data_IF_383614357745
#
_entry.id   IF_383614357745
#
_cell.length_a   1.000
_cell.length_b   1.000
_cell.length_c   1.000
_cell.angle_alpha   90.00
_cell.angle_beta   90.00
_cell.angle_gamma   90.00
#
_symmetry.space_group_name_H-M   'P 1'
#
loop_
_entity.id
_entity.type
_entity.pdbx_description
1 polymer ?
#
# COMPACT_ATOMS: atom_id res chain seq x y z
N UNK A 1 40.34 -76.09 77.38
CA UNK A 1 38.83 -75.98 77.12
C UNK A 1 38.51 -74.10 76.81
N UNK A 2 39.06 -73.08 77.24
CA UNK A 2 38.18 -71.83 77.11
C UNK A 2 39.09 -71.02 75.17
N UNK A 3 40.11 -71.62 74.81
CA UNK A 3 40.07 -71.25 73.59
C UNK A 3 39.11 -72.00 72.78
N UNK A 4 38.87 -73.32 72.63
CA UNK A 4 38.06 -73.86 72.03
C UNK A 4 36.78 -73.16 71.90
N UNK A 5 36.45 -72.60 72.52
CA UNK A 5 35.09 -71.76 72.80
C UNK A 5 34.73 -70.49 72.25
N UNK A 6 35.85 -69.63 72.14
CA UNK A 6 36.64 -68.45 71.89
C UNK A 6 36.23 -68.53 69.71
N UNK A 7 37.12 -69.85 69.80
CA UNK A 7 36.84 -70.24 67.86
C UNK A 7 35.37 -70.85 67.62
N UNK A 8 35.01 -70.99 68.28
CA UNK A 8 33.07 -71.47 67.87
C UNK A 8 32.42 -70.51 68.20
N UNK A 9 32.84 -69.44 69.26
CA UNK A 9 32.31 -68.32 69.19
C UNK A 9 32.11 -67.30 68.49
N UNK A 10 33.50 -67.16 67.68
CA UNK A 10 33.78 -66.50 66.46
C UNK A 10 33.49 -67.22 65.37
N UNK A 11 33.06 -68.17 65.56
CA UNK A 11 33.14 -68.91 64.01
C UNK A 11 31.24 -68.69 63.73
N UNK A 12 30.36 -68.68 64.92
CA UNK A 12 28.95 -68.51 64.58
C UNK A 12 28.28 -67.06 64.67
N UNK A 13 29.67 -66.30 65.32
CA UNK A 13 29.49 -64.65 65.45
C UNK A 13 29.92 -64.22 63.69
N UNK A 14 30.36 -64.81 63.09
CA UNK A 14 31.05 -64.38 62.06
C UNK A 14 29.85 -65.57 60.56
N UNK A 15 29.13 -65.86 61.47
CA UNK A 15 28.30 -66.56 60.46
C UNK A 15 26.81 -66.31 59.97
N UNK A 16 26.89 -65.33 60.99
CA UNK A 16 25.17 -64.56 61.55
C UNK A 16 25.73 -63.42 60.55
N UNK A 17 26.67 -63.03 59.59
CA UNK A 17 26.56 -61.49 59.08
C UNK A 17 26.88 -61.56 57.39
N UNK A 18 25.99 -62.74 57.25
CA UNK A 18 25.72 -62.85 55.67
C UNK A 18 24.59 -63.29 54.87
N UNK A 19 23.77 -63.64 55.85
CA UNK A 19 22.66 -64.03 55.61
C UNK A 19 21.35 -62.72 54.76
N UNK A 20 21.96 -62.86 53.82
CA UNK A 20 21.21 -61.55 52.96
C UNK A 20 19.69 -62.48 52.75
N UNK A 21 18.92 -61.06 53.15
CA UNK A 21 17.10 -61.41 53.52
C UNK A 21 16.75 -62.13 52.28
N UNK A 22 15.81 -63.40 52.21
CA UNK A 22 15.65 -63.82 50.56
C UNK A 22 14.27 -62.42 50.75
N UNK A 23 13.85 -61.73 49.24
CA UNK A 23 12.64 -61.02 49.36
C UNK A 23 11.76 -61.41 48.15
N UNK A 24 10.66 -61.52 48.24
CA UNK A 24 9.62 -62.03 47.50
C UNK A 24 9.03 -61.40 46.70
N UNK A 25 9.02 -60.98 45.48
CA UNK A 25 8.35 -60.27 44.75
C UNK A 25 6.75 -60.68 43.83
N UNK A 26 5.75 -60.42 44.69
CA UNK A 26 4.33 -61.23 44.11
C UNK A 26 3.79 -60.09 42.73
N UNK A 27 2.70 -61.26 42.40
CA UNK A 27 2.22 -60.59 41.68
C UNK A 27 1.17 -59.08 41.44
N UNK A 28 1.34 -59.13 42.53
CA UNK A 28 0.49 -57.85 43.40
C UNK A 28 1.44 -56.78 43.67
N UNK A 29 3.08 -57.17 43.55
CA UNK A 29 3.64 -56.08 43.47
C UNK A 29 4.08 -55.62 42.21
N UNK A 30 4.08 -53.82 42.32
CA UNK A 30 4.60 -53.15 40.66
C UNK A 30 6.25 -52.99 40.72
N UNK A 31 7.23 -52.87 41.98
CA UNK A 31 8.01 -53.20 42.18
C UNK A 31 8.72 -53.10 43.58
N UNK A 32 9.90 -53.20 43.88
CA UNK A 32 10.55 -53.67 45.01
C UNK A 32 12.39 -53.08 45.12
N UNK A 33 13.08 -52.95 45.83
CA UNK A 33 13.77 -52.38 46.26
C UNK A 33 15.47 -53.72 46.55
N UNK A 34 15.94 -53.90 45.91
CA UNK A 34 17.17 -54.78 46.24
C UNK A 34 18.31 -54.25 46.26
N UNK A 35 19.13 -54.91 46.93
CA UNK A 35 20.53 -54.71 46.89
C UNK A 35 21.27 -55.40 46.90
N UNK A 36 22.35 -55.47 46.16
CA UNK A 36 23.23 -56.87 45.87
C UNK A 36 23.94 -57.46 46.46
N UNK A 37 23.19 -58.79 46.20
CA UNK A 37 23.52 -60.08 47.62
C UNK A 37 22.12 -60.66 47.96
N UNK A 38 21.10 -59.73 47.63
CA UNK A 38 20.05 -60.08 48.63
C UNK A 38 19.52 -61.60 47.68
N UNK A 39 19.07 -62.72 47.76
CA UNK A 39 18.21 -63.44 46.95
C UNK A 39 16.73 -62.91 47.23
N UNK A 40 16.14 -63.15 46.06
CA UNK A 40 14.88 -62.81 45.25
C UNK A 40 14.24 -63.87 44.69
N UNK A 41 13.27 -64.13 45.11
CA UNK A 41 11.85 -64.91 44.35
C UNK A 41 11.09 -64.51 43.39
N UNK A 42 10.89 -64.56 42.52
CA UNK A 42 9.66 -64.13 41.60
C UNK A 42 8.54 -65.50 41.78
N UNK A 43 7.60 -64.65 41.92
CA UNK A 43 6.11 -65.56 42.75
C UNK A 43 5.16 -64.92 41.28
N UNK A 44 5.67 -64.25 39.68
CA UNK A 44 5.23 -64.19 39.35
C UNK A 44 5.61 -64.39 37.36
N UNK A 45 5.07 -64.22 36.42
CA UNK A 45 5.02 -64.47 34.96
C UNK A 45 6.23 -64.05 34.73
N UNK A 46 6.83 -62.56 35.06
CA UNK A 46 7.93 -62.14 34.51
C UNK A 46 8.17 -61.25 35.71
N UNK A 47 9.28 -60.64 35.79
CA UNK A 47 10.19 -59.94 36.15
C UNK A 47 11.04 -59.55 35.74
N UNK A 48 11.89 -57.90 35.54
CA UNK A 48 12.78 -57.47 35.51
C UNK A 48 13.38 -56.66 36.21
N UNK A 49 14.89 -57.01 36.48
CA UNK A 49 15.84 -56.32 37.84
C UNK A 49 16.48 -54.95 36.93
N UNK A 50 16.80 -53.78 36.94
CA UNK A 50 17.11 -52.68 36.76
C UNK A 50 18.34 -52.10 37.88
N UNK A 51 19.50 -51.45 37.59
CA UNK A 51 19.86 -50.65 38.40
C UNK A 51 19.11 -49.31 38.50
N UNK A 52 19.18 -48.76 39.87
CA UNK A 52 18.75 -47.43 39.79
C UNK A 52 18.71 -46.38 39.10
N UNK A 53 20.47 -46.19 39.21
CA UNK A 53 20.95 -45.47 38.08
C UNK A 53 20.31 -45.51 36.44
N UNK A 54 19.96 -46.50 36.01
CA UNK A 54 19.04 -46.96 34.64
C UNK A 54 17.71 -46.65 34.50
N UNK A 55 16.95 -47.14 35.94
CA UNK A 55 15.69 -46.84 36.64
C UNK A 55 15.65 -44.76 36.19
N UNK A 56 16.52 -44.28 37.22
CA UNK A 56 16.12 -43.04 36.75
C UNK A 56 16.46 -41.92 35.87
N UNK A 57 17.32 -42.64 35.29
CA UNK A 57 17.54 -42.33 33.38
C UNK A 57 16.65 -42.41 32.60
N UNK A 58 16.27 -43.93 33.06
CA UNK A 58 14.38 -43.69 31.98
C UNK A 58 13.17 -42.85 32.10
N UNK A 59 13.64 -42.84 33.74
CA UNK A 59 12.32 -41.79 33.62
C UNK A 59 12.32 -40.44 33.29
N UNK A 60 13.61 -40.17 33.50
CA UNK A 60 14.30 -38.70 33.05
C UNK A 60 14.11 -38.84 31.62
N UNK A 61 14.06 -39.53 30.79
CA UNK A 61 13.92 -39.49 29.20
C UNK A 61 12.98 -39.62 29.08
N UNK A 62 11.87 -40.41 30.12
CA UNK A 62 10.36 -40.42 30.09
C UNK A 62 9.46 -39.05 29.75
N UNK A 63 9.89 -38.05 31.32
CA UNK A 63 9.48 -36.92 31.62
C UNK A 63 9.97 -35.57 30.07
N UNK A 64 11.04 -36.04 29.52
CA UNK A 64 11.55 -35.25 28.37
C UNK A 64 10.36 -35.63 27.26
N UNK A 65 10.59 -36.62 27.05
CA UNK A 65 9.60 -37.33 25.67
C UNK A 65 8.34 -36.75 26.45
N UNK A 66 7.49 -36.57 27.41
CA UNK A 66 6.07 -36.11 27.97
C UNK A 66 5.85 -34.52 27.47
N UNK A 67 7.17 -33.85 27.98
CA UNK A 67 7.61 -32.57 27.57
C UNK A 67 7.62 -32.12 26.07
N UNK A 68 8.31 -32.78 25.57
CA UNK A 68 8.57 -32.62 23.41
C UNK A 68 6.81 -33.02 23.18
N UNK A 69 6.30 -33.54 23.89
CA UNK A 69 4.96 -34.05 23.05
C UNK A 69 4.19 -32.74 23.40
N UNK A 70 3.80 -32.50 24.67
CA UNK A 70 3.38 -30.92 25.13
C UNK A 70 3.66 -30.16 24.21
N UNK A 71 5.17 -29.44 24.34
CA UNK A 71 5.22 -28.61 22.95
C UNK A 71 5.13 -28.75 21.81
N UNK A 72 5.24 -30.22 21.38
CA UNK A 72 4.81 -30.18 20.03
C UNK A 72 3.19 -30.09 19.41
N UNK A 73 2.61 -30.11 20.50
CA UNK A 73 0.76 -29.92 20.61
C UNK A 73 0.77 -28.38 20.19
N UNK A 74 1.15 -27.39 21.55
CA UNK A 74 0.72 -26.50 21.59
C UNK A 74 1.78 -25.65 20.01
N UNK A 75 2.97 -26.38 19.67
CA UNK A 75 3.55 -25.80 18.35
C UNK A 75 2.57 -25.68 16.99
N UNK A 76 1.66 -27.22 16.71
CA UNK A 76 0.71 -27.12 15.85
C UNK A 76 -0.08 -26.19 16.54
N UNK A 77 -0.61 -26.01 17.34
CA UNK A 77 -2.03 -24.74 17.64
C UNK A 77 -1.72 -23.71 17.21
N UNK A 78 -0.07 -23.68 17.40
CA UNK A 78 -0.22 -22.08 17.14
C UNK A 78 0.82 -21.99 15.54
N UNK A 79 1.06 -22.98 15.00
CA UNK A 79 0.73 -23.07 13.31
C UNK A 79 -0.43 -23.38 12.95
N UNK A 80 -1.81 -23.59 13.26
CA UNK A 80 -2.98 -23.43 13.20
C UNK A 80 -3.36 -21.85 13.05
N UNK A 81 -3.09 -21.68 14.16
CA UNK A 81 -3.29 -19.84 14.35
C UNK A 81 -2.43 -19.17 13.31
N UNK A 82 -1.45 -19.67 12.79
CA UNK A 82 -0.76 -18.60 11.72
C UNK A 82 -1.22 -18.91 10.32
N UNK A 83 -1.70 -19.97 10.03
CA UNK A 83 -2.26 -20.39 8.66
C UNK A 83 -3.53 -19.50 8.40
N UNK A 84 -4.29 -19.51 9.56
CA UNK A 84 -5.99 -18.98 9.95
C UNK A 84 -4.97 -17.39 9.41
N UNK A 85 -4.54 -16.46 10.30
CA UNK A 85 -3.90 -14.76 10.02
C UNK A 85 -3.51 -14.82 8.40
N UNK A 86 -2.88 -15.59 8.01
CA UNK A 86 -1.99 -15.83 6.57
C UNK A 86 -3.74 -16.07 5.81
N UNK A 87 -4.23 -16.79 5.58
CA UNK A 87 -5.38 -17.01 5.24
C UNK A 87 -6.40 -15.22 5.67
N UNK A 88 -6.26 -14.74 6.40
CA UNK A 88 -7.16 -13.69 6.39
C UNK A 88 -6.62 -12.54 5.95
N UNK A 89 -4.86 -12.06 5.99
CA UNK A 89 -4.28 -11.62 5.64
C UNK A 89 -4.66 -11.34 3.61
N UNK A 90 -4.44 -12.60 2.78
CA UNK A 90 -4.39 -12.85 1.63
C UNK A 90 -5.95 -12.66 1.12
N UNK A 91 -7.09 -12.40 1.95
CA UNK A 91 -8.37 -12.28 2.14
C UNK A 91 -8.84 -10.56 1.95
N UNK A 92 -7.87 -9.81 2.46
CA UNK A 92 -7.56 -8.45 2.92
C UNK A 92 -7.04 -7.95 1.66
N UNK A 93 -5.98 -8.44 1.11
CA UNK A 93 -5.32 -8.25 -0.18
C UNK A 93 -5.89 -8.39 -1.08
N UNK A 94 -6.90 -9.47 -0.98
CA UNK A 94 -7.41 -9.67 -2.06
C UNK A 94 -8.58 -8.40 -2.71
N UNK A 95 -8.96 -7.84 -1.67
CA UNK A 95 -9.87 -6.94 -1.68
C UNK A 95 -9.45 -5.41 -1.87
N UNK A 96 -8.05 -4.79 -1.34
CA UNK A 96 -7.39 -4.25 -1.42
C UNK A 96 -7.14 -4.14 -2.74
N UNK A 97 -6.94 -5.28 -3.66
CA UNK A 97 -6.49 -5.18 -4.64
C UNK A 97 -7.77 -4.88 -5.86
N UNK A 98 -8.70 -5.56 -5.20
CA UNK A 98 -10.12 -5.51 -6.20
C UNK A 98 -10.78 -3.86 -6.27
N UNK A 99 -10.59 -3.38 -5.11
CA UNK A 99 -10.97 -1.98 -5.04
C UNK A 99 -10.03 -0.97 -5.31
N UNK A 100 -8.61 -0.73 -5.33
CA UNK A 100 -7.27 -0.62 -6.02
C UNK A 100 -7.97 -0.63 -7.36
N UNK A 101 -8.30 -1.52 -8.30
CA UNK A 101 -9.05 -2.05 -9.78
C UNK A 101 -9.87 -1.01 -10.06
N UNK A 102 -11.33 -1.13 -9.03
CA UNK A 102 -12.28 -0.67 -9.60
C UNK A 102 -12.22 1.31 -9.25
N UNK A 103 -11.30 1.89 -7.86
CA UNK A 103 -10.46 2.99 -8.05
C UNK A 103 -9.94 3.16 -9.44
N UNK A 104 -9.25 2.28 -9.65
CA UNK A 104 -8.06 2.95 -10.82
C UNK A 104 -9.45 3.18 -12.41
N UNK A 105 -10.20 2.24 -12.76
CA UNK A 105 -10.75 2.24 -13.84
C UNK A 105 -11.60 3.45 -13.51
N UNK A 106 -12.09 4.11 -12.21
CA UNK A 106 -12.80 5.17 -12.18
C UNK A 106 -12.16 6.44 -12.42
N UNK A 107 -11.01 6.33 -12.08
CA UNK A 107 -9.94 7.86 -12.21
C UNK A 107 -9.55 7.63 -13.34
N UNK A 108 -9.67 6.96 -14.45
CA UNK A 108 -9.26 6.70 -15.91
C UNK A 108 -10.06 6.88 -16.47
N UNK A 109 -11.60 7.00 -16.25
CA UNK A 109 -12.72 7.43 -16.76
C UNK A 109 -13.00 8.93 -16.71
N UNK A 110 -12.46 9.37 -15.56
CA UNK A 110 -13.32 10.61 -14.69
C UNK A 110 -11.94 11.73 -15.85
N UNK A 111 -10.49 10.85 -15.68
CA UNK A 111 -9.35 11.72 -16.71
C UNK A 111 -9.79 12.03 -18.08
N UNK A 112 -10.36 10.99 -18.58
CA UNK A 112 -10.35 10.86 -19.68
C UNK A 112 -11.91 12.25 -20.42
N UNK A 113 -12.74 12.04 -19.34
CA UNK A 113 -13.88 12.97 -19.50
C UNK A 113 -13.04 14.32 -19.65
N UNK A 114 -12.35 14.78 -18.18
CA UNK A 114 -11.94 15.77 -17.97
C UNK A 114 -10.90 16.43 -19.42
N UNK A 115 -10.10 15.33 -20.15
CA UNK A 115 -9.08 15.63 -21.14
C UNK A 115 -10.50 15.68 -22.78
N UNK A 116 -11.52 15.35 -22.63
CA UNK A 116 -12.50 15.62 -23.79
C UNK A 116 -13.08 16.81 -23.07
N UNK A 117 -13.58 17.24 -22.24
CA UNK A 117 -13.71 18.46 -21.81
C UNK A 117 -12.53 19.87 -22.26
N UNK A 118 -11.43 19.74 -22.18
CA UNK A 118 -10.18 20.20 -22.35
C UNK A 118 -10.36 20.86 -23.87
N UNK A 119 -10.36 19.66 -24.33
CA UNK A 119 -10.32 19.50 -25.99
C UNK A 119 -11.27 20.42 -27.01
N UNK A 120 -12.29 20.13 -26.12
CA UNK A 120 -13.79 20.66 -26.31
C UNK A 120 -13.79 22.40 -26.11
N UNK A 121 -13.15 22.65 -25.34
CA UNK A 121 -12.54 24.16 -24.58
C UNK A 121 -11.54 24.66 -25.76
N UNK A 122 -10.62 23.87 -25.89
CA UNK A 122 -9.52 24.62 -26.66
C UNK A 122 -10.15 24.80 -28.33
N UNK A 123 -10.89 23.66 -28.40
CA UNK A 123 -11.75 23.98 -29.62
C UNK A 123 -12.49 25.09 -29.67
N UNK A 124 -13.18 25.12 -28.96
CA UNK A 124 -14.22 26.68 -28.79
C UNK A 124 -13.58 27.72 -28.66
N UNK A 125 -12.31 27.83 -27.98
CA UNK A 125 -11.47 29.30 -27.78
C UNK A 125 -10.67 28.98 -28.99
N UNK A 126 -10.11 28.08 -29.75
CA UNK A 126 -9.68 28.70 -30.98
C UNK A 126 -10.64 29.40 -32.00
N UNK A 127 -12.29 28.69 -32.49
CA UNK A 127 -13.10 29.17 -32.88
C UNK A 127 -13.17 30.67 -32.73
N UNK A 128 -13.63 31.14 -31.20
CA UNK A 128 -13.59 32.20 -30.92
C UNK A 128 -12.75 32.97 -31.20
N UNK A 129 -11.32 32.82 -31.15
CA UNK A 129 -10.24 33.49 -31.01
C UNK A 129 -9.83 34.32 -33.00
N UNK A 130 -10.55 33.29 -33.67
CA UNK A 130 -10.67 33.29 -35.42
C UNK A 130 -11.83 34.04 -35.54
N UNK A 131 -12.65 33.97 -35.19
CA UNK A 131 -13.63 34.98 -35.18
C UNK A 131 -13.60 36.72 -35.19
N UNK A 132 -12.94 36.51 -33.70
CA UNK A 132 -12.57 37.67 -32.94
C UNK A 132 -11.39 38.39 -34.13
N UNK A 133 -10.37 37.61 -34.65
CA UNK A 133 -9.44 37.57 -35.89
C UNK A 133 -10.35 38.43 -36.90
N UNK A 134 -11.27 37.55 -37.60
CA UNK A 134 -12.02 37.93 -38.48
C UNK A 134 -12.98 39.57 -38.30
N UNK A 135 -13.54 39.34 -37.31
CA UNK A 135 -13.96 40.61 -36.98
C UNK A 135 -13.03 42.10 -36.94
N UNK A 136 -11.78 42.11 -36.25
CA UNK A 136 -11.02 42.69 -36.14
C UNK A 136 -10.94 43.45 -37.47
N UNK A 137 -10.20 42.33 -38.26
CA UNK A 137 -10.22 42.57 -40.09
C UNK A 137 -11.03 43.13 -40.12
N UNK A 138 -12.42 42.90 -40.30
CA UNK A 138 -13.80 43.81 -40.52
C UNK A 138 -13.80 45.21 -39.98
N UNK A 139 -13.49 45.10 -38.71
CA UNK A 139 -13.64 46.45 -38.28
C UNK A 139 -13.08 47.35 -38.74
N UNK A 140 -11.47 46.97 -39.11
CA UNK A 140 -10.19 48.03 -39.62
C UNK A 140 -10.57 48.18 -41.31
N UNK A 141 -11.14 47.37 -41.50
CA UNK A 141 -11.47 47.93 -43.29
C UNK A 141 -12.91 48.88 -43.23
N UNK A 142 -13.66 49.00 -42.12
CA UNK A 142 -14.46 49.42 -41.83
C UNK A 142 -13.92 50.99 -41.25
N UNK A 143 -13.68 51.23 -40.61
CA UNK A 143 -12.39 52.34 -40.23
C UNK A 143 -11.34 53.08 -41.47
N UNK A 144 -10.99 52.10 -42.78
CA UNK A 144 -10.19 52.75 -43.47
C UNK A 144 -11.29 53.35 -44.63
N UNK A 145 -12.40 52.81 -44.72
CA UNK A 145 -13.51 53.38 -45.69
C UNK A 145 -14.11 54.29 -44.76
N UNK A 146 -14.52 54.55 -44.05
CA UNK A 146 -14.88 55.84 -42.88
C UNK A 146 -14.04 56.71 -43.30
N UNK A 147 -12.23 56.58 -42.97
CA UNK A 147 -11.50 57.62 -43.15
C UNK A 147 -11.28 57.98 -44.76
N UNK A 148 -11.27 56.98 -46.03
CA UNK A 148 -11.71 57.19 -47.37
C UNK A 148 -12.71 58.43 -47.62
N UNK A 149 -14.01 58.25 -46.82
CA UNK A 149 -15.22 58.89 -46.76
C UNK A 149 -14.92 60.46 -46.30
N UNK A 150 -14.03 60.01 -45.03
CA UNK A 150 -13.86 61.70 -44.83
C UNK A 150 -12.48 62.34 -45.72
N UNK A 151 -12.11 61.95 -46.51
CA UNK A 151 -11.00 62.26 -46.88
C UNK A 151 -11.97 62.88 -48.18
N UNK A 152 -12.64 61.96 -48.68
CA UNK A 152 -13.72 62.99 -50.17
C UNK A 152 -14.32 63.76 -49.60
N UNK A 153 -14.93 63.81 -48.31
CA UNK A 153 -15.78 64.99 -48.14
C UNK A 153 -14.86 66.32 -47.70
N UNK A 154 -13.88 66.32 -46.92
CA UNK A 154 -12.70 67.06 -46.93
C UNK A 154 -12.34 67.58 -48.45
N UNK A 155 -12.40 67.19 -49.63
CA UNK A 155 -12.37 67.47 -50.68
C UNK A 155 -12.74 67.93 -51.59
N UNK A 156 -14.15 67.54 -51.21
CA UNK A 156 -15.36 68.43 -51.89
C UNK A 156 -15.89 69.70 -50.86
N UNK A 157 -15.56 69.80 -49.43
CA UNK A 157 -15.45 70.84 -48.89
C UNK A 157 -14.79 71.69 -49.52
N UNK A 158 -13.49 71.58 -49.83
CA UNK A 158 -12.59 72.40 -50.50
C UNK A 158 -12.96 72.85 -51.67
N UNK A 159 -13.34 72.02 -52.57
CA UNK A 159 -13.36 72.21 -54.03
C UNK A 159 -15.10 73.38 -53.90
N UNK A 160 -15.95 73.25 -52.79
CA UNK A 160 -17.42 74.15 -53.00
C UNK A 160 -16.72 75.42 -52.47
N UNK A 161 -15.44 75.14 -50.91
CA UNK A 161 -15.14 76.77 -50.67
C UNK A 161 -13.80 77.79 -51.97
N UNK A 162 -13.43 76.34 -52.61
CA UNK A 162 -12.73 77.46 -53.90
C UNK A 162 -13.77 78.21 -55.07
N UNK A 163 -14.53 76.80 -55.43
CA UNK A 163 -15.74 77.57 -56.35
C UNK A 163 -16.28 78.75 -55.99
N UNK A 164 -16.91 79.47 -54.23
CA UNK A 164 -17.50 80.05 -54.20
C UNK A 164 -16.67 81.06 -53.85
N UNK A 165 -15.25 81.05 -53.76
CA UNK A 165 -14.66 82.02 -53.51
C UNK A 165 -14.19 82.50 -55.35
N UNK A 166 -14.23 81.91 -56.38
CA UNK A 166 -14.01 82.04 -57.63
C UNK A 166 -15.67 82.82 -58.30
N UNK A 167 -16.32 82.24 -57.82
CA UNK A 167 -17.74 83.06 -58.17
C UNK A 167 -17.92 84.62 -57.38
N UNK A 168 -17.27 84.59 -56.03
CA UNK A 168 -16.98 86.55 -55.69
C UNK A 168 -15.84 86.93 -56.63
N UNK A 169 -14.94 86.64 -56.97
CA UNK A 169 -13.64 86.56 -57.61
C UNK A 169 -13.72 87.16 -59.19
N UNK A 170 -15.05 86.48 -59.90
CA UNK A 170 -15.83 86.92 -61.37
C UNK A 170 -16.23 88.14 -61.49
N UNK A 171 -17.59 87.80 -60.24
CA UNK A 171 -18.67 88.89 -60.43
C UNK A 171 -17.93 89.91 -59.68
N UNK A 172 -17.04 90.15 -58.92
CA UNK A 172 -15.92 91.34 -58.37
C UNK A 172 -15.35 92.03 -60.03
N UNK A 173 -14.75 90.97 -60.74
CA UNK A 173 -13.99 91.38 -62.03
C UNK A 173 -15.07 91.70 -62.20
N UNK A 174 -16.12 91.36 -63.05
CA UNK A 174 -17.27 91.75 -64.35
C UNK A 174 -17.91 93.16 -63.40
N UNK A 175 -17.72 93.76 -62.08
CA UNK A 175 -18.19 94.68 -61.39
C UNK A 175 -17.56 95.36 -61.94
N UNK A 176 -15.97 95.23 -61.78
CA UNK A 176 -15.16 96.33 -62.23
C UNK A 176 -15.13 96.80 -63.53
N UNK A 177 -15.25 95.78 -64.63
CA UNK A 177 -14.98 95.64 -66.14
C UNK A 177 -16.28 97.05 -66.33
N UNK A 178 -17.59 96.46 -65.94
CA UNK A 178 -18.84 97.41 -65.67
C UNK A 178 -18.28 98.70 -65.50
N UNK A 179 -17.55 99.48 -64.43
CA UNK A 179 -17.61 99.97 -63.86
C UNK A 179 -16.69 100.86 -64.28
N UNK A 180 -15.28 100.57 -64.78
CA UNK A 180 -14.35 101.32 -65.23
C UNK A 180 -14.87 101.56 -67.36
N UNK A 181 -15.57 100.62 -68.03
CA UNK A 181 -16.50 101.25 -68.79
C UNK A 181 -17.52 102.39 -68.78
N UNK A 182 -18.10 102.50 -67.68
CA UNK A 182 -19.01 103.43 -67.38
C UNK A 182 -18.34 105.02 -67.22
N UNK A 183 -16.61 104.90 -66.24
CA UNK A 183 -15.89 106.20 -66.06
C UNK A 183 -15.07 106.28 -67.47
N UNK A 184 -15.19 105.83 -68.43
CA UNK A 184 -14.43 106.09 -69.97
C UNK A 184 -15.03 106.47 -70.80
N UNK A 185 -16.72 106.47 -71.05
CA UNK A 185 -17.88 106.86 -71.43
C UNK A 185 -18.15 108.30 -70.69
#
# INVERSE_FOLDING_TARGET
MIKFYFIVFFLISTSLISSGQEKVFRSSDSKIKVSKGDLIRIDTESAYVISQGQADALNQKLDELVKAGAINEDLKQVNLELLNKVKEVEKLVGKLLKEMKHDGEATEMDLQSIILQLDNGLATLKDNNQRLEDNNQQLQAKIDAMEDIIKKLRKEIRGIWWNGLTDKIVVGAGGLAVGILIMVL
#
